data_IF_102569890651
#
_entry.id   IF_102569890651
#
_cell.length_a   1.000
_cell.length_b   1.000
_cell.length_c   1.000
_cell.angle_alpha   90.00
_cell.angle_beta   90.00
_cell.angle_gamma   90.00
#
_symmetry.space_group_name_H-M   'P 1'
#
loop_
_entity.id
_entity.type
_entity.pdbx_description
1 polymer ?
#
# COMPACT_ATOMS: atom_id res chain seq x y z
N UNK A 1 -9.33 19.57 -2.11
CA UNK A 1 -8.91 18.77 -2.33
C UNK A 1 -8.12 17.50 -2.15
N UNK A 2 -6.93 17.82 -1.57
CA UNK A 2 -6.04 17.43 -0.98
C UNK A 2 -6.90 15.86 -0.28
N UNK A 3 -7.37 16.82 0.73
CA UNK A 3 -8.25 16.27 2.02
C UNK A 3 -9.19 15.01 1.29
N UNK A 4 -10.22 15.21 0.57
CA UNK A 4 -11.21 14.48 -0.10
C UNK A 4 -10.24 13.40 -0.87
N UNK A 5 -9.10 13.50 -1.77
CA UNK A 5 -8.52 12.39 -2.14
C UNK A 5 -7.85 11.62 -1.50
N UNK A 6 -7.66 12.20 -0.30
CA UNK A 6 -6.74 11.74 1.18
C UNK A 6 -7.75 10.75 1.89
N UNK A 7 -8.83 11.33 2.03
CA UNK A 7 -10.33 10.57 2.70
C UNK A 7 -10.63 9.25 1.84
N UNK A 8 -10.67 9.56 0.49
CA UNK A 8 -10.72 8.03 -0.67
C UNK A 8 -9.95 7.14 0.06
N UNK A 9 -8.65 7.28 -0.22
CA UNK A 9 -7.12 6.63 0.55
C UNK A 9 -6.98 5.68 1.48
N UNK A 10 -8.29 6.55 2.80
CA UNK A 10 -8.58 6.20 4.06
C UNK A 10 -9.50 5.17 4.03
N UNK A 11 -10.84 4.99 3.00
CA UNK A 11 -11.87 4.40 2.86
C UNK A 11 -11.02 3.12 2.41
N UNK A 12 -10.36 3.11 1.35
CA UNK A 12 -8.95 2.00 0.41
C UNK A 12 -8.56 1.00 1.47
N UNK A 13 -7.82 1.84 2.53
CA UNK A 13 -7.01 1.44 3.66
C UNK A 13 -7.83 0.41 4.41
N UNK A 14 -9.32 1.14 4.95
CA UNK A 14 -10.30 0.42 5.20
C UNK A 14 -10.83 -1.02 4.91
N UNK A 15 -11.18 -0.43 3.12
CA UNK A 15 -11.29 -2.07 2.97
C UNK A 15 -10.39 -3.39 2.99
N UNK A 16 -9.04 -2.44 2.90
CA UNK A 16 -7.89 -3.74 2.65
C UNK A 16 -8.22 -4.75 4.32
N UNK A 17 -7.97 -3.63 5.23
CA UNK A 17 -7.90 -4.00 6.46
C UNK A 17 -8.55 -4.86 7.41
N UNK A 18 -10.37 -4.75 7.08
CA UNK A 18 -11.48 -5.06 7.11
C UNK A 18 -11.66 -6.26 7.12
N UNK A 19 -11.03 -7.21 6.07
CA UNK A 19 -10.81 -8.57 6.31
C UNK A 19 -10.72 -9.63 7.09
N UNK A 20 -9.12 -8.55 7.61
CA UNK A 20 -8.48 -9.47 8.56
C UNK A 20 -9.21 -9.25 10.07
N UNK A 21 -10.10 -8.23 10.17
CA UNK A 21 -10.94 -7.87 11.61
C UNK A 21 -12.10 -9.48 11.44
N UNK A 22 -12.74 -9.41 10.38
CA UNK A 22 -13.34 -10.45 10.08
C UNK A 22 -13.19 -11.60 10.18
N UNK A 23 -11.78 -12.17 9.94
CA UNK A 23 -11.65 -13.97 9.85
C UNK A 23 -12.19 -14.21 10.86
N UNK A 24 -11.64 -14.00 12.20
CA UNK A 24 -12.33 -14.56 13.08
C UNK A 24 -13.50 -15.01 13.40
N UNK A 25 -14.78 -14.04 13.26
CA UNK A 25 -16.01 -14.58 12.92
C UNK A 25 -16.67 -15.09 11.84
N UNK A 26 -15.66 -15.22 10.42
CA UNK A 26 -16.28 -15.63 9.46
C UNK A 26 -15.74 -16.84 9.39
N UNK A 27 -14.70 -17.82 10.48
CA UNK A 27 -14.02 -18.99 10.83
C UNK A 27 -15.52 -19.66 11.25
N UNK A 28 -15.80 -18.69 11.87
CA UNK A 28 -16.77 -19.22 13.27
C UNK A 28 -18.57 -19.17 12.19
N UNK A 29 -18.76 -18.81 11.03
CA UNK A 29 -20.07 -18.70 10.81
C UNK A 29 -20.92 -19.68 10.34
N UNK A 30 -21.94 -20.42 11.00
CA UNK A 30 -22.53 -21.78 10.64
C UNK A 30 -22.62 -21.93 8.82
N UNK A 31 -22.69 -22.81 8.85
CA UNK A 31 -22.77 -23.37 7.19
C UNK A 31 -22.00 -22.75 6.12
N UNK A 32 -20.54 -22.31 6.77
CA UNK A 32 -19.73 -21.56 5.53
C UNK A 32 -18.52 -22.42 5.65
N UNK A 33 -18.33 -23.20 6.31
CA UNK A 33 -17.13 -24.21 6.97
C UNK A 33 -16.21 -23.94 6.55
N UNK A 34 -15.48 -22.75 6.73
CA UNK A 34 -14.27 -22.30 6.15
C UNK A 34 -12.59 -22.82 7.10
N UNK A 35 -12.15 -23.32 5.97
CA UNK A 35 -10.87 -23.32 7.03
C UNK A 35 -9.79 -21.94 6.72
N UNK A 36 -8.87 -21.99 7.23
CA UNK A 36 -7.77 -21.01 7.31
C UNK A 36 -7.40 -20.92 5.98
N UNK A 37 -7.28 -21.96 4.75
CA UNK A 37 -6.94 -22.00 3.62
C UNK A 37 -7.98 -21.51 2.76
N UNK A 38 -8.92 -22.04 3.30
CA UNK A 38 -10.17 -21.19 2.25
C UNK A 38 -10.40 -19.37 2.41
N UNK A 39 -10.16 -19.24 3.77
CA UNK A 39 -10.16 -17.64 4.47
C UNK A 39 -9.11 -17.05 3.83
N UNK A 40 -7.69 -17.27 3.80
CA UNK A 40 -6.69 -17.05 2.89
C UNK A 40 -6.83 -16.75 1.66
N UNK A 41 -7.42 -17.65 0.57
CA UNK A 41 -7.65 -17.45 -0.51
C UNK A 41 -8.49 -16.35 -0.80
N UNK A 42 -9.72 -16.09 0.24
CA UNK A 42 -11.06 -15.13 -0.34
C UNK A 42 -10.19 -13.99 0.07
N UNK A 43 -9.14 -13.84 1.05
CA UNK A 43 -8.22 -12.72 1.20
C UNK A 43 -7.21 -12.44 -0.14
N UNK A 44 -7.08 -13.62 -0.49
CA UNK A 44 -6.20 -12.83 -2.18
C UNK A 44 -6.62 -12.47 -3.50
N UNK A 45 -8.14 -13.27 -3.12
CA UNK A 45 -9.09 -12.82 -4.44
C UNK A 45 -8.92 -11.07 -4.39
N UNK A 46 -9.26 -10.08 -2.98
CA UNK A 46 -8.92 -8.92 -3.30
C UNK A 46 -7.55 -8.13 -4.04
N UNK A 47 -6.86 -8.91 -3.45
CA UNK A 47 -5.99 -8.55 -3.27
C UNK A 47 -5.28 -8.81 -5.76
N UNK A 48 -5.67 -10.04 -5.38
CA UNK A 48 -5.90 -10.10 -6.87
C UNK A 48 -6.88 -9.35 -8.24
N UNK A 49 -8.33 -8.91 -7.86
CA UNK A 49 -8.70 -7.83 -8.17
C UNK A 49 -8.10 -6.58 -8.32
N UNK A 50 -6.85 -6.23 -7.49
CA UNK A 50 -6.44 -5.25 -7.28
C UNK A 50 -5.62 -5.15 -8.22
N UNK A 51 -4.45 -6.24 -8.57
CA UNK A 51 -3.74 -6.52 -9.57
C UNK A 51 -4.25 -6.19 -10.80
N UNK A 52 -5.40 -6.70 -11.49
CA UNK A 52 -5.91 -6.65 -12.19
C UNK A 52 -6.12 -5.30 -12.51
N UNK A 53 -7.06 -4.49 -11.76
CA UNK A 53 -7.83 -3.14 -11.78
C UNK A 53 -6.86 -1.84 -11.76
N UNK A 54 -5.32 -2.69 -11.02
CA UNK A 54 -4.27 -1.58 -11.55
C UNK A 54 -3.76 -1.10 -12.80
N UNK A 55 -3.68 -2.64 -13.33
CA UNK A 55 -3.31 -2.57 -14.61
C UNK A 55 -3.98 -2.07 -15.66
N UNK A 56 -5.43 -1.96 -15.49
CA UNK A 56 -6.25 -1.02 -16.72
C UNK A 56 -6.24 0.14 -16.18
N UNK A 57 -6.32 0.76 -15.04
CA UNK A 57 -6.59 1.88 -14.42
C UNK A 57 -6.11 3.27 -15.45
N UNK A 58 -4.59 3.18 -15.40
CA UNK A 58 -3.82 3.62 -16.47
C UNK A 58 -4.97 3.93 -17.83
N UNK A 59 -5.14 3.29 -18.65
CA UNK A 59 -5.89 3.22 -19.87
C UNK A 59 -7.32 3.87 -19.73
N UNK A 60 -7.43 3.61 -18.30
CA UNK A 60 -9.20 4.05 -18.15
C UNK A 60 -9.17 5.71 -17.58
N UNK A 61 -7.87 6.35 -16.74
CA UNK A 61 -7.75 7.52 -16.69
C UNK A 61 -7.08 8.20 -17.94
N UNK A 62 -6.23 7.71 -18.77
CA UNK A 62 -6.10 8.39 -19.69
C UNK A 62 -7.30 9.06 -20.66
N UNK A 63 -8.35 7.36 -21.08
CA UNK A 63 -9.44 7.61 -21.88
C UNK A 63 -10.43 8.79 -21.23
N UNK A 64 -10.70 8.72 -19.83
CA UNK A 64 -12.01 9.19 -19.19
C UNK A 64 -11.77 10.24 -18.31
N UNK A 65 -10.47 10.55 -17.90
CA UNK A 65 -9.93 11.56 -17.18
C UNK A 65 -9.85 11.21 -15.46
N UNK A 66 -8.72 11.60 -14.84
CA UNK A 66 -8.47 11.18 -13.67
C UNK A 66 -10.25 11.10 -12.99
N UNK A 67 -10.21 12.41 -12.58
CA UNK A 67 -12.26 12.42 -11.74
C UNK A 67 -12.65 11.70 -12.04
N UNK A 68 -13.35 11.20 -13.18
CA UNK A 68 -14.56 10.10 -13.70
C UNK A 68 -13.62 8.85 -13.42
N UNK A 69 -12.45 8.87 -13.33
CA UNK A 69 -11.98 7.14 -13.33
C UNK A 69 -11.79 7.09 -11.71
N UNK A 70 -11.68 8.01 -10.74
CA UNK A 70 -11.91 7.86 -9.32
C UNK A 70 -13.25 7.71 -9.06
N UNK A 71 -14.10 8.44 -9.44
CA UNK A 71 -15.97 8.45 -8.96
C UNK A 71 -16.01 7.13 -9.09
N UNK A 72 -15.82 6.51 -10.76
CA UNK A 72 -15.77 4.72 -11.14
C UNK A 72 -15.50 3.85 -9.76
N UNK A 73 -14.55 4.23 -9.59
CA UNK A 73 -13.79 3.26 -8.68
C UNK A 73 -14.46 3.27 -7.42
N UNK A 74 -14.35 4.66 -6.45
CA UNK A 74 -15.12 4.92 -5.75
C UNK A 74 -16.57 3.89 -5.33
N UNK A 75 -17.86 4.04 -6.58
CA UNK A 75 -18.69 3.79 -6.86
C UNK A 75 -18.55 1.90 -6.56
N UNK A 76 -17.66 1.64 -7.06
CA UNK A 76 -17.64 0.23 -8.13
C UNK A 76 -17.13 -0.19 -6.87
N UNK A 77 -15.90 -0.06 -6.29
CA UNK A 77 -15.56 -0.51 -4.71
C UNK A 77 -16.14 -1.02 -3.86
N UNK A 78 -17.06 0.77 -3.30
CA UNK A 78 -17.45 0.68 -2.29
C UNK A 78 -19.08 -0.50 -2.47
N UNK A 79 -19.46 -0.39 -3.47
CA UNK A 79 -20.82 -1.15 -4.15
C UNK A 79 -20.37 -3.23 -3.91
N UNK A 80 -19.55 -3.03 -4.14
CA UNK A 80 -19.10 -4.35 -3.94
C UNK A 80 -18.49 -5.20 -2.47
N UNK A 81 -17.76 -3.80 -1.54
CA UNK A 81 -17.78 -4.27 -0.17
C UNK A 81 -18.84 -4.22 0.47
N UNK A 82 -20.06 -3.50 -0.01
CA UNK A 82 -21.42 -2.84 0.69
C UNK A 82 -22.02 -4.59 0.33
N UNK A 83 -22.06 -5.33 -0.74
CA UNK A 83 -22.40 -6.38 -0.88
C UNK A 83 -21.87 -7.51 -0.42
N UNK A 84 -20.62 -7.69 0.18
CA UNK A 84 -19.72 -8.67 1.31
C UNK A 84 -20.87 -8.61 2.06
N UNK A 85 -21.87 -7.25 3.06
CA UNK A 85 -22.70 -7.75 4.23
C UNK A 85 -23.92 -8.81 3.86
N UNK A 86 -24.24 -8.66 2.78
CA UNK A 86 -25.14 -10.06 2.07
C UNK A 86 -24.71 -11.10 1.72
N UNK A 87 -23.09 -11.46 1.38
CA UNK A 87 -23.37 -12.86 0.63
C UNK A 87 -24.21 -14.03 1.57
N UNK A 88 -24.49 -14.46 1.26
CA UNK A 88 -25.15 -15.85 1.14
C UNK A 88 -24.03 -17.10 1.66
N UNK A 89 -23.07 -17.23 0.73
CA UNK A 89 -21.75 -18.50 0.66
C UNK A 89 -20.56 -17.36 0.39
N UNK A 90 -19.50 -18.34 1.06
CA UNK A 90 -17.93 -17.95 0.77
C UNK A 90 -17.62 -17.61 -0.52
N UNK A 91 -18.42 -18.31 -1.83
CA UNK A 91 -17.70 -18.02 -3.11
C UNK A 91 -18.29 -16.70 -3.43
N UNK A 92 -19.62 -16.18 -3.13
CA UNK A 92 -20.27 -15.34 -3.51
C UNK A 92 -19.46 -13.94 -2.89
N UNK A 93 -19.07 -14.36 -1.64
CA UNK A 93 -18.44 -13.24 -0.38
C UNK A 93 -16.95 -12.91 -1.86
N UNK A 94 -16.62 -14.19 -1.90
CA UNK A 94 -14.76 -13.79 -2.59
C UNK A 94 -15.22 -13.54 -3.84
N UNK A 95 -15.87 -13.53 -4.69
CA UNK A 95 -16.23 -13.01 -5.92
C UNK A 95 -16.41 -11.58 -5.34
N UNK A 96 -17.34 -11.10 -4.75
CA UNK A 96 -17.33 -9.74 -4.47
C UNK A 96 -15.58 -9.02 -3.69
N UNK A 97 -15.49 -9.59 -2.95
CA UNK A 97 -14.15 -9.42 -2.53
C UNK A 97 -13.14 -9.10 -3.96
N UNK A 98 -12.97 -9.64 -4.77
CA UNK A 98 -12.52 -9.59 -6.16
C UNK A 98 -12.71 -8.60 -7.16
N UNK A 99 -13.93 -8.10 -6.78
CA UNK A 99 -14.70 -7.42 -7.51
C UNK A 99 -14.47 -6.08 -7.39
N UNK A 100 -14.59 -6.10 -5.89
CA UNK A 100 -14.03 -4.21 -5.10
C UNK A 100 -12.68 -4.19 -5.54
N UNK A 101 -11.84 -5.27 -4.94
CA UNK A 101 -10.30 -5.08 -5.85
C UNK A 101 -10.16 -4.56 -7.10
N UNK A 102 -10.99 -5.00 -8.34
CA UNK A 102 -10.77 -4.17 -9.64
C UNK A 102 -10.59 -2.63 -9.12
N UNK A 103 -12.13 -2.32 -8.20
CA UNK A 103 -11.85 -0.80 -8.15
C UNK A 103 -11.44 -0.53 -7.12
N UNK A 104 -10.22 -0.86 -6.50
CA UNK A 104 -9.07 -0.45 -5.32
C UNK A 104 -8.03 -0.31 -6.46
N UNK A 105 -7.86 -1.38 -6.95
CA UNK A 105 -6.27 -1.31 -7.90
C UNK A 105 -6.35 0.15 -8.61
N UNK A 106 -7.56 0.28 -9.04
CA UNK A 106 -7.13 2.02 -10.17
C UNK A 106 -7.69 3.20 -8.94
N UNK A 107 -7.79 3.15 -7.91
CA UNK A 107 -8.30 4.32 -6.96
C UNK A 107 -7.07 5.29 -6.52
N UNK A 108 -5.63 4.39 -6.13
CA UNK A 108 -5.17 5.30 -5.30
C UNK A 108 -4.19 5.87 -6.65
N UNK A 109 -3.52 5.25 -7.02
CA UNK A 109 -2.40 5.49 -8.54
C UNK A 109 -3.65 6.69 -8.96
N UNK A 110 -4.96 6.68 -9.25
CA UNK A 110 -5.67 7.95 -9.79
C UNK A 110 -5.42 8.81 -9.28
N UNK A 111 -5.88 8.52 -7.97
CA UNK A 111 -5.65 10.10 -6.74
C UNK A 111 -4.61 10.69 -6.37
N UNK A 112 -3.47 9.46 -6.85
CA UNK A 112 -2.22 10.48 -6.21
C UNK A 112 -2.19 11.25 -7.80
N UNK A 113 -1.87 10.74 -8.39
CA UNK A 113 -1.71 11.64 -9.78
C UNK A 113 -2.47 12.88 -10.20
N UNK A 114 -3.74 12.45 -9.89
CA UNK A 114 -4.71 14.05 -10.00
C UNK A 114 -3.87 14.99 -8.55
N UNK A 115 -3.74 14.73 -7.19
CA UNK A 115 -3.18 15.49 -6.75
C UNK A 115 -2.11 15.79 -6.78
N UNK A 116 -1.08 15.38 -7.15
CA UNK A 116 0.09 15.67 -7.62
C UNK A 116 0.43 16.70 -8.65
N UNK A 117 -0.94 17.09 -9.72
CA UNK A 117 -1.13 18.19 -10.50
C UNK A 117 -1.80 19.80 -9.94
N UNK A 118 -2.32 19.27 -8.44
CA UNK A 118 -2.41 20.66 -7.83
C UNK A 118 -1.53 20.92 -6.59
N UNK A 119 -0.43 20.40 -6.37
CA UNK A 119 0.60 20.36 -6.00
C UNK A 119 2.24 21.41 -6.10
N UNK A 120 2.13 22.08 -5.82
CA UNK A 120 3.45 23.05 -6.30
C UNK A 120 4.72 21.77 -6.16
N UNK A 121 5.29 21.55 -6.78
CA UNK A 121 6.61 20.71 -7.15
C UNK A 121 7.51 20.67 -5.42
N UNK A 122 7.72 21.56 -4.98
CA UNK A 122 7.90 21.72 -3.63
C UNK A 122 7.75 20.85 -2.71
N UNK A 123 6.56 20.72 -2.51
CA UNK A 123 5.40 20.07 -1.36
C UNK A 123 4.60 18.72 -1.89
N UNK A 124 4.84 18.13 -3.25
CA UNK A 124 4.29 17.13 -3.46
C UNK A 124 4.93 15.85 -3.23
N UNK A 125 6.28 15.58 -2.74
CA UNK A 125 7.13 14.57 -2.03
C UNK A 125 5.99 14.54 -0.51
N UNK A 126 5.54 15.86 0.21
CA UNK A 126 5.26 15.57 1.21
C UNK A 126 3.38 15.45 1.33
N UNK A 127 3.25 16.08 0.25
CA UNK A 127 1.71 15.18 0.29
C UNK A 127 1.61 13.54 -0.36
N UNK A 128 2.78 13.32 -0.99
CA UNK A 128 2.27 11.96 -1.38
C UNK A 128 2.53 10.91 -0.35
N UNK A 129 3.29 11.67 0.39
CA UNK A 129 3.98 10.74 1.95
C UNK A 129 2.11 10.68 2.93
N UNK A 130 1.60 11.98 3.15
CA UNK A 130 0.14 12.70 3.92
C UNK A 130 -0.70 11.46 3.26
N UNK A 131 -0.69 11.22 1.41
CA UNK A 131 -1.45 10.29 0.88
C UNK A 131 -1.37 8.60 1.56
N UNK A 132 -0.26 8.55 1.83
CA UNK A 132 -0.11 7.22 1.65
C UNK A 132 0.13 6.86 3.02
N UNK A 133 -0.37 7.49 4.15
CA UNK A 133 -1.00 7.42 5.77
C UNK A 133 -2.25 7.53 5.65
N UNK A 134 -2.85 7.34 4.34
CA UNK A 134 -4.65 6.94 4.54
C UNK A 134 -4.29 5.28 4.63
N UNK A 135 -3.86 4.92 4.11
CA UNK A 135 -4.13 3.47 4.23
C UNK A 135 -4.07 2.78 5.95
N UNK A 136 -2.95 2.83 6.51
CA UNK A 136 -2.82 2.48 7.78
C UNK A 136 -3.99 3.27 8.55
N UNK A 137 -3.89 4.46 8.19
CA UNK A 137 -5.61 5.21 9.03
C UNK A 137 -6.86 3.98 8.86
N UNK A 138 -6.83 4.04 7.75
CA UNK A 138 -8.12 3.69 7.11
C UNK A 138 -7.81 2.02 7.98
N UNK A 139 -7.19 1.20 7.80
CA UNK A 139 -6.80 -0.14 9.03
C UNK A 139 -7.07 0.11 10.18
N UNK A 140 -6.62 1.04 10.85
CA UNK A 140 -6.48 1.82 12.61
C UNK A 140 -8.11 1.83 12.12
N UNK A 141 -8.97 2.98 11.60
CA UNK A 141 -10.66 3.07 11.88
C UNK A 141 -11.29 1.64 11.51
N UNK A 142 -10.93 0.61 11.28
CA UNK A 142 -11.44 -0.66 10.40
C UNK A 142 -11.25 -1.46 12.27
N UNK A 143 -9.96 -1.77 12.87
CA UNK A 143 -9.55 -1.86 13.95
C UNK A 143 -10.50 -1.09 15.15
N UNK A 144 -10.89 0.11 14.93
CA UNK A 144 -11.58 0.78 16.31
C UNK A 144 -12.96 0.40 15.71
N UNK A 145 -13.30 0.32 14.72
CA UNK A 145 -14.94 0.37 14.44
C UNK A 145 -14.96 -1.21 14.66
N UNK A 146 -14.39 -2.40 14.47
CA UNK A 146 -14.21 -3.53 14.22
C UNK A 146 -14.32 -3.68 16.51
N UNK A 147 -13.94 -3.04 17.09
CA UNK A 147 -14.27 -2.48 18.78
C UNK A 147 -15.72 -2.99 19.14
N UNK A 148 -16.50 -2.14 18.09
CA UNK A 148 -17.95 -2.21 18.68
C UNK A 148 -18.78 -2.52 17.58
N UNK A 149 -18.76 -2.75 16.44
CA UNK A 149 -19.51 -3.47 15.49
C UNK A 149 -19.69 -4.79 15.36
N UNK A 150 -18.64 -5.82 15.33
CA UNK A 150 -18.31 -6.71 15.61
C UNK A 150 -19.05 -7.53 16.48
N UNK A 151 -19.28 -7.00 18.06
CA UNK A 151 -19.70 -7.64 19.14
C UNK A 151 -21.24 -7.72 19.41
N UNK A 152 -21.78 -6.08 18.67
CA UNK A 152 -22.91 -5.37 18.76
C UNK A 152 -23.86 -6.10 16.85
N UNK A 153 -22.96 -6.53 16.12
CA UNK A 153 -23.97 -6.22 14.41
C UNK A 153 -23.36 -7.42 13.87
N UNK A 154 -22.32 -8.09 14.20
CA UNK A 154 -21.80 -9.34 13.81
C UNK A 154 -20.70 -8.79 12.40
N UNK A 155 -20.17 -9.76 11.87
CA UNK A 155 -18.95 -9.11 10.76
C UNK A 155 -19.93 -8.66 9.58
N UNK A 156 -20.79 -8.59 9.10
CA UNK A 156 -21.69 -7.82 8.03
C UNK A 156 -21.53 -6.54 8.31
N UNK A 157 -21.93 -5.83 9.66
CA UNK A 157 -21.76 -4.74 9.59
C UNK A 157 -20.69 -3.86 9.34
N UNK A 158 -19.38 -5.02 9.83
CA UNK A 158 -18.15 -3.91 8.67
C UNK A 158 -18.30 -3.54 7.20
N UNK A 159 -18.58 -4.94 6.49
CA UNK A 159 -18.85 -4.29 4.98
C UNK A 159 -19.74 -2.92 5.04
N UNK A 160 -21.16 -3.45 5.63
CA UNK A 160 -22.30 -2.23 5.26
C UNK A 160 -21.64 -0.95 5.68
N UNK A 161 -20.39 -0.77 6.41
CA UNK A 161 -19.89 0.63 6.42
C UNK A 161 -19.37 1.18 5.11
N UNK A 162 -19.04 0.41 4.12
CA UNK A 162 -19.14 1.16 2.82
C UNK A 162 -20.01 1.59 1.90
N UNK A 163 -21.50 1.57 2.40
CA UNK A 163 -22.24 2.32 2.03
C UNK A 163 -22.09 4.00 2.86
N UNK A 164 -21.36 4.01 3.62
CA UNK A 164 -20.77 5.79 4.07
C UNK A 164 -20.33 6.21 2.81
N UNK A 165 -19.47 5.19 2.31
CA UNK A 165 -18.44 5.75 0.88
C UNK A 165 -19.32 6.35 -0.42
N UNK A 166 -20.59 5.29 -0.23
CA UNK A 166 -21.07 5.89 -1.31
C UNK A 166 -22.45 6.65 -0.57
N UNK A 167 -22.94 6.85 0.05
CA UNK A 167 -23.80 8.15 0.60
C UNK A 167 -22.98 9.46 1.06
N UNK A 168 -22.04 9.48 1.22
CA UNK A 168 -21.26 10.45 1.63
C UNK A 168 -19.34 11.04 1.11
N UNK A 169 -19.04 9.81 0.70
CA UNK A 169 -18.03 10.75 0.40
C UNK A 169 -18.33 10.65 -1.44
N UNK A 170 -18.91 9.70 -2.00
CA UNK A 170 -18.88 9.87 -3.79
C UNK A 170 -19.41 11.28 -3.95
N UNK A 171 -20.76 11.65 -2.99
CA UNK A 171 -21.48 13.06 -3.84
C UNK A 171 -20.28 13.86 -3.11
N UNK A 172 -19.43 14.00 -2.00
CA UNK A 172 -18.87 15.20 -1.70
C UNK A 172 -17.28 14.59 -3.25
N UNK A 173 -17.47 13.82 -3.69
CA UNK A 173 -16.17 13.81 -4.87
C UNK A 173 -17.08 14.24 -6.01
N UNK A 174 -18.32 14.20 -6.28
CA UNK A 174 -18.86 14.43 -7.16
C UNK A 174 -18.93 16.23 -7.24
N UNK A 175 -19.38 16.46 -6.05
CA UNK A 175 -19.31 18.05 -6.06
C UNK A 175 -18.02 18.74 -6.21
N UNK A 176 -16.87 18.34 -5.49
CA UNK A 176 -16.11 19.18 -4.87
C UNK A 176 -14.28 18.92 -5.52
N UNK A 177 -14.36 17.60 -6.17
CA UNK A 177 -12.83 17.17 -7.29
C UNK A 177 -12.98 17.47 -8.22
N UNK A 178 -12.04 18.39 -8.54
CA UNK A 178 -12.10 18.69 -10.19
C UNK A 178 -11.96 17.99 -11.02
N UNK A 179 -11.17 18.20 -12.39
CA UNK A 179 -10.52 17.24 -13.51
C UNK A 179 -9.35 17.67 -13.57
N UNK A 180 -8.27 16.64 -13.77
CA UNK A 180 -6.99 17.40 -14.39
C UNK A 180 -7.27 18.02 -15.21
N UNK A 181 -5.49 18.79 -14.96
CA UNK A 181 -5.70 20.04 -16.11
C UNK A 181 -5.37 19.72 -17.32
N UNK A 182 -4.08 19.12 -16.95
CA UNK A 182 -3.43 18.15 -17.84
C UNK A 182 -4.00 17.29 -18.77
N UNK A 183 -4.97 16.17 -18.39
CA UNK A 183 -5.94 15.74 -19.11
C UNK A 183 -6.90 16.68 -19.85
N UNK A 184 -7.02 17.48 -19.35
CA UNK A 184 -8.17 18.82 -20.40
C UNK A 184 -7.75 19.05 -21.61
N UNK A 185 -5.72 19.68 -21.10
CA UNK A 185 -5.59 20.28 -22.18
C UNK A 185 -5.33 19.08 -23.47
N UNK A 186 -5.07 17.57 -22.53
CA UNK A 186 -4.62 16.43 -23.73
C UNK A 186 -6.05 16.53 -25.04
N UNK A 187 -7.21 16.99 -24.14
CA UNK A 187 -8.40 16.50 -24.90
C UNK A 187 -8.90 18.01 -25.50
N UNK A 188 -8.21 19.01 -25.54
CA UNK A 188 -8.68 20.07 -26.56
C UNK A 188 -9.67 21.08 -25.21
N UNK A 189 -10.10 21.04 -24.22
CA UNK A 189 -10.81 21.54 -23.33
C UNK A 189 -9.94 22.68 -22.27
N UNK A 190 -9.17 23.63 -23.53
CA UNK A 190 -8.32 24.51 -22.45
C UNK A 190 -8.81 25.08 -21.85
N UNK A 191 -10.10 25.89 -22.12
CA UNK A 191 -10.51 26.84 -20.92
C UNK A 191 -11.14 26.15 -19.99
N UNK A 192 -11.41 25.08 -19.59
CA UNK A 192 -12.07 24.63 -18.44
C UNK A 192 -10.27 24.38 -17.33
N UNK A 193 -9.69 23.82 -18.50
CA UNK A 193 -8.32 24.16 -17.89
C UNK A 193 -7.82 25.13 -17.10
N UNK A 194 -8.04 26.24 -17.88
CA UNK A 194 -7.48 27.25 -17.29
C UNK A 194 -8.38 27.84 -15.98
N UNK A 195 -9.83 28.04 -16.18
CA UNK A 195 -11.09 27.45 -15.29
C UNK A 195 -10.16 26.96 -14.05
N UNK A 196 -10.26 25.64 -13.99
CA UNK A 196 -9.68 24.93 -12.79
C UNK A 196 -8.17 25.00 -12.38
N UNK A 197 -7.23 25.76 -13.20
CA UNK A 197 -6.09 26.01 -12.86
C UNK A 197 -5.64 27.54 -11.96
N UNK A 198 -7.04 28.61 -12.34
CA UNK A 198 -6.96 29.67 -11.51
C UNK A 198 -7.59 29.53 -10.34
N UNK A 199 -8.82 28.95 -10.20
CA UNK A 199 -9.73 28.57 -9.11
C UNK A 199 -8.40 27.73 -7.99
N UNK A 200 -7.85 26.87 -8.47
CA UNK A 200 -7.15 26.26 -7.39
C UNK A 200 -5.56 27.23 -7.26
N UNK A 201 -5.51 28.28 -7.92
CA UNK A 201 -3.96 28.53 -8.00
C UNK A 201 -2.60 28.03 -8.85
N UNK A 202 -3.20 27.02 -9.39
CA UNK A 202 -1.74 26.36 -10.15
C UNK A 202 -1.52 26.85 -11.23
N UNK A 203 0.05 27.16 -11.19
CA UNK A 203 0.72 26.96 -11.70
C UNK A 203 1.20 26.20 -12.83
N UNK A 204 0.70 26.13 -14.33
CA UNK A 204 0.90 25.61 -15.51
C UNK A 204 2.38 25.41 -15.84
N UNK A 205 2.86 24.58 -15.67
CA UNK A 205 4.11 24.20 -15.77
C UNK A 205 4.89 23.44 -17.32
N UNK A 206 4.59 24.67 -18.18
CA UNK A 206 5.38 24.23 -19.70
C UNK A 206 6.20 23.01 -20.03
N UNK A 207 7.22 22.61 -19.00
CA UNK A 207 8.51 21.67 -19.19
C UNK A 207 7.94 20.14 -18.46
N UNK A 208 6.88 19.77 -18.37
CA UNK A 208 6.25 18.75 -17.80
C UNK A 208 5.61 18.40 -19.49
N UNK A 209 5.50 18.88 -20.46
CA UNK A 209 4.53 18.34 -21.78
C UNK A 209 5.39 17.70 -22.66
N UNK A 210 6.45 17.71 -22.44
CA UNK A 210 7.16 16.64 -23.51
C UNK A 210 6.65 15.31 -23.76
N UNK A 211 5.45 15.21 -24.02
CA UNK A 211 5.07 13.82 -24.54
C UNK A 211 5.64 12.65 -25.12
N UNK A 212 6.92 12.59 -24.75
CA UNK A 212 7.88 11.60 -25.30
C UNK A 212 7.05 10.17 -24.46
N UNK A 213 6.46 9.32 -25.54
CA UNK A 213 5.94 7.74 -25.24
C UNK A 213 6.96 7.37 -24.27
N UNK A 214 6.16 7.17 -22.83
CA UNK A 214 6.54 6.27 -21.51
C UNK A 214 7.10 5.12 -21.94
N UNK A 215 8.76 4.93 -21.99
CA UNK A 215 9.78 3.44 -22.20
C UNK A 215 9.06 2.45 -21.66
N UNK A 216 8.92 1.15 -22.80
CA UNK A 216 8.32 0.49 -22.16
C UNK A 216 9.43 -0.29 -21.35
N UNK A 217 8.65 -1.09 -20.58
CA UNK A 217 9.08 -2.36 -19.63
C UNK A 217 10.63 -2.97 -20.03
N UNK A 218 10.57 -3.13 -21.56
CA UNK A 218 11.67 -3.98 -21.78
C UNK A 218 13.12 -3.09 -22.02
N UNK A 219 12.79 -1.56 -21.17
CA UNK A 219 13.65 -0.43 -21.70
C UNK A 219 14.43 -1.41 -19.84
N UNK A 220 13.70 -0.66 -19.26
CA UNK A 220 14.36 -1.13 -17.54
C UNK A 220 14.86 -2.67 -17.28
N UNK A 221 14.37 -3.34 -17.97
CA UNK A 221 15.13 -4.58 -17.91
C UNK A 221 16.05 -5.11 -18.78
N UNK A 222 16.94 -4.04 -19.45
CA UNK A 222 18.26 -4.16 -20.35
C UNK A 222 19.40 -3.24 -19.52
N UNK A 223 20.40 -3.60 -19.52
CA UNK A 223 21.45 -3.49 -19.44
C UNK A 223 21.78 -2.98 -18.14
N UNK A 224 22.55 -1.41 -18.21
CA UNK A 224 22.34 -1.09 -16.32
C UNK A 224 21.16 -1.34 -15.32
N UNK A 225 19.82 -1.23 -15.77
CA UNK A 225 18.97 -0.94 -15.44
C UNK A 225 18.31 -2.06 -14.83
N UNK A 226 18.29 -3.38 -15.24
CA UNK A 226 18.10 -4.47 -15.23
C UNK A 226 17.93 -4.75 -13.66
N UNK A 227 19.39 -5.28 -12.86
CA UNK A 227 19.61 -6.02 -11.92
C UNK A 227 18.93 -4.56 -10.94
N UNK A 228 18.82 -3.11 -10.67
CA UNK A 228 18.31 -2.19 -9.76
C UNK A 228 16.87 -2.44 -9.91
N UNK A 229 15.93 -2.86 -10.95
CA UNK A 229 14.67 -2.95 -11.63
C UNK A 229 14.20 -4.32 -10.89
N UNK A 230 15.01 -5.68 -10.58
CA UNK A 230 14.58 -6.80 -10.44
C UNK A 230 14.78 -6.50 -8.71
N UNK A 231 15.56 -5.55 -8.50
CA UNK A 231 16.16 -5.89 -6.79
C UNK A 231 15.09 -5.41 -5.93
N UNK A 232 14.55 -3.90 -6.64
CA UNK A 232 13.38 -3.07 -6.39
C UNK A 232 11.77 -3.85 -6.44
N UNK A 233 11.81 -4.56 -7.02
CA UNK A 233 10.30 -5.69 -7.69
C UNK A 233 10.36 -6.84 -6.49
N UNK A 234 11.44 -7.32 -6.06
CA UNK A 234 11.46 -8.39 -5.25
C UNK A 234 11.37 -7.48 -4.06
N UNK A 235 11.94 -6.84 -3.37
CA UNK A 235 12.18 -6.08 -2.67
C UNK A 235 10.36 -5.92 -1.99
N UNK A 236 10.20 -5.28 -2.87
CA UNK A 236 8.48 -4.95 -2.96
C UNK A 236 7.69 -5.91 -2.86
N UNK A 237 8.18 -7.10 -3.38
CA UNK A 237 7.16 -8.06 -3.14
C UNK A 237 6.93 -8.93 -1.71
N UNK A 238 8.46 -8.78 -0.97
CA UNK A 238 8.58 -9.06 -0.09
C UNK A 238 7.93 -8.31 1.13
N UNK A 239 8.13 -7.19 1.01
CA UNK A 239 7.41 -6.03 1.90
C UNK A 239 5.85 -5.93 1.80
N UNK A 240 4.94 -6.28 1.05
CA UNK A 240 4.18 -6.44 0.69
C UNK A 240 3.48 -7.89 0.92
N UNK A 241 4.38 -8.70 1.36
CA UNK A 241 4.08 -9.96 1.60
C UNK A 241 3.96 -9.67 3.29
N UNK A 242 4.90 -9.50 3.73
CA UNK A 242 4.69 -9.31 5.52
C UNK A 242 3.59 -8.49 5.49
N UNK A 243 3.79 -7.09 5.41
CA UNK A 243 2.51 -6.05 5.55
C UNK A 243 1.01 -6.35 5.20
N UNK A 244 0.77 -6.92 4.33
CA UNK A 244 -0.75 -7.54 4.15
C UNK A 244 -0.64 -8.81 4.60
N UNK A 245 0.18 -10.05 4.77
CA UNK A 245 0.15 -10.95 5.75
C UNK A 245 -0.46 -10.47 6.73
N UNK A 246 0.32 -9.81 7.38
CA UNK A 246 -0.10 -9.37 8.91
C UNK A 246 -1.66 -8.48 9.21
N UNK A 247 -1.65 -7.71 8.25
CA UNK A 247 -2.74 -6.87 8.15
C UNK A 247 -4.21 -8.00 8.03
N UNK A 248 -3.56 -9.35 7.60
CA UNK A 248 -4.56 -10.21 7.32
C UNK A 248 -5.29 -10.89 8.25
N UNK A 249 -3.75 -11.36 8.81
CA UNK A 249 -4.17 -12.59 9.84
C UNK A 249 -3.65 -12.19 11.89
N UNK A 250 -3.35 -10.83 11.58
CA UNK A 250 -2.42 -10.41 13.07
C UNK A 250 -3.61 -10.73 14.19
N UNK A 251 -5.28 -10.50 14.05
CA UNK A 251 -6.07 -10.84 14.69
C UNK A 251 -6.40 -12.05 15.39
N UNK A 252 -6.35 -13.05 14.25
CA UNK A 252 -6.72 -14.84 13.83
C UNK A 252 -5.69 -14.99 14.78
N UNK A 253 -4.69 -14.55 14.10
CA UNK A 253 -3.17 -15.11 15.22
C UNK A 253 -2.71 -14.85 16.73
N UNK A 254 -3.33 -13.12 16.79
CA UNK A 254 -2.80 -12.99 18.39
C UNK A 254 -4.49 -13.83 18.98
N UNK A 255 -5.48 -13.67 18.98
CA UNK A 255 -6.83 -14.50 19.36
C UNK A 255 -6.60 -16.13 19.61
N UNK A 256 -6.14 -16.87 18.52
CA UNK A 256 -6.10 -18.16 18.92
C UNK A 256 -5.26 -18.60 20.07
N UNK A 257 -3.87 -18.39 20.07
CA UNK A 257 -2.75 -18.61 21.15
C UNK A 257 -2.88 -18.14 22.41
N UNK A 258 -3.44 -19.26 23.66
CA UNK A 258 -3.36 -18.81 24.83
C UNK A 258 -2.23 -17.49 25.17
N UNK A 259 -0.81 -18.17 24.84
CA UNK A 259 0.36 -16.87 24.92
C UNK A 259 0.37 -15.97 24.66
N UNK A 260 -0.55 -15.55 24.10
CA UNK A 260 -0.92 -13.77 23.37
C UNK A 260 -2.70 -13.22 23.76
N UNK A 261 -2.74 -14.55 25.21
CA UNK A 261 -4.15 -13.60 25.61
C UNK A 261 -4.20 -12.64 26.22
N UNK A 262 -3.43 -11.25 25.89
CA UNK A 262 -2.94 -10.13 26.45
C UNK A 262 -3.80 -8.89 25.88
N UNK A 263 -5.02 -9.38 25.36
CA UNK A 263 -5.69 -8.35 24.86
C UNK A 263 -6.71 -8.66 24.19
N UNK A 264 -7.74 -7.57 23.59
CA UNK A 264 -8.37 -7.57 22.58
C UNK A 264 -7.53 -7.90 21.15
N UNK A 265 -7.45 -8.75 20.11
CA UNK A 265 -6.63 -8.88 19.21
C UNK A 265 -7.19 -7.75 17.96
N UNK A 266 -7.89 -7.27 17.88
CA UNK A 266 -7.85 -5.47 17.07
C UNK A 266 -7.24 -4.71 18.12
N UNK A 267 -6.97 -4.60 19.48
CA UNK A 267 -5.82 -3.72 19.63
C UNK A 267 -4.32 -3.57 19.33
N UNK A 268 -4.05 -4.77 19.17
CA UNK A 268 -2.55 -5.48 18.44
C UNK A 268 -2.70 -4.72 16.48
N UNK A 269 -3.88 -5.04 16.26
CA UNK A 269 -3.75 -4.42 14.79
C UNK A 269 -3.63 -3.23 14.74
N UNK A 270 -4.92 -2.61 15.44
CA UNK A 270 -4.49 -0.79 16.20
C UNK A 270 -3.14 -0.37 16.04
N UNK A 271 -2.62 -1.32 17.18
CA UNK A 271 -1.31 -0.89 17.18
C UNK A 271 -0.02 -0.78 15.73
N UNK A 272 -0.25 -1.95 15.02
CA UNK A 272 0.28 -2.34 13.90
C UNK A 272 -0.14 -1.01 12.50
N UNK A 273 -0.74 -0.74 12.84
CA UNK A 273 -1.42 0.13 11.89
C UNK A 273 -1.17 1.88 12.28
N UNK A 274 -0.96 1.78 13.17
CA UNK A 274 -0.70 3.39 13.89
C UNK A 274 1.13 3.32 14.19
N UNK A 275 1.42 2.10 14.26
CA UNK A 275 3.09 2.12 14.43
C UNK A 275 3.59 2.59 12.64
N UNK A 276 2.46 1.89 11.63
CA UNK A 276 2.50 2.54 10.19
C UNK A 276 2.16 3.86 9.76
N UNK A 277 1.68 4.33 10.35
CA UNK A 277 0.88 6.05 10.57
C UNK A 277 2.52 6.75 10.80
N UNK A 278 2.80 6.56 12.35
CA UNK A 278 3.98 6.80 12.61
C UNK A 278 5.32 6.56 11.44
N UNK A 279 5.49 5.33 11.15
CA UNK A 279 6.02 4.79 10.37
C UNK A 279 6.58 5.70 9.02
N UNK A 280 5.30 6.55 8.07
CA UNK A 280 5.33 7.39 6.92
C UNK A 280 6.13 8.48 7.62
N UNK A 281 6.11 9.05 8.68
CA UNK A 281 6.74 10.26 9.36
C UNK A 281 7.79 10.17 9.64
N UNK A 282 8.30 8.78 10.04
CA UNK A 282 9.85 8.82 10.57
C UNK A 282 10.63 8.39 9.59
N UNK A 283 10.10 7.78 8.36
CA UNK A 283 10.86 7.19 7.30
C UNK A 283 10.49 8.11 6.14
N UNK A 284 9.85 8.87 6.28
CA UNK A 284 10.01 10.35 5.05
C UNK A 284 11.20 11.18 6.07
N UNK A 285 11.09 11.51 7.34
CA UNK A 285 12.22 12.70 7.85
C UNK A 285 13.70 11.59 7.28
N UNK A 286 13.56 10.00 7.78
CA UNK A 286 14.89 9.51 7.79
C UNK A 286 15.32 9.01 6.15
N UNK A 287 14.58 9.62 4.94
CA UNK A 287 14.62 9.14 3.77
C UNK A 287 15.21 10.65 3.15
N UNK A 288 15.00 11.64 3.79
CA UNK A 288 15.42 12.92 3.59
C UNK A 288 16.84 13.04 4.36
N UNK A 289 17.14 12.75 5.26
CA UNK A 289 18.11 13.05 6.32
C UNK A 289 18.96 12.13 5.75
N UNK A 290 19.12 10.40 5.31
CA UNK A 290 19.96 9.55 5.11
C UNK A 290 20.02 9.07 3.97
N UNK A 291 18.74 9.51 3.27
CA UNK A 291 18.76 9.00 2.07
C UNK A 291 17.66 7.72 2.00
N UNK A 292 16.92 7.49 1.06
CA UNK A 292 16.06 6.73 0.86
C UNK A 292 16.20 5.32 1.05
N UNK A 293 16.99 4.90 0.14
CA UNK A 293 17.75 3.57 0.24
C UNK A 293 17.88 3.36 1.45
N UNK A 294 19.44 3.74 1.97
CA UNK A 294 19.68 3.08 3.27
C UNK A 294 18.60 3.47 4.66
N UNK A 295 17.85 4.35 4.31
CA UNK A 295 16.74 4.38 4.99
C UNK A 295 15.69 2.84 4.89
N UNK A 296 15.29 2.29 3.93
CA UNK A 296 14.25 1.54 3.68
C UNK A 296 15.34 0.25 3.99
N UNK A 297 16.61 0.23 3.69
CA UNK A 297 17.82 -1.19 4.74
C UNK A 297 17.05 -1.10 6.34
N UNK A 298 17.22 -0.11 6.94
CA UNK A 298 16.82 -0.06 8.16
C UNK A 298 15.63 -0.07 8.88
N UNK A 299 14.77 0.67 8.00
CA UNK A 299 13.28 0.02 8.52
C UNK A 299 12.95 -1.41 8.06
N UNK A 300 13.19 -1.71 7.40
CA UNK A 300 12.60 -3.26 6.79
C UNK A 300 13.41 -4.22 7.77
N UNK A 301 14.80 -3.76 8.45
CA UNK A 301 15.32 -4.98 9.40
C UNK A 301 14.73 -4.25 10.76
N UNK A 302 14.43 -3.31 11.13
CA UNK A 302 13.41 -3.03 11.99
C UNK A 302 12.43 -3.90 11.93
N UNK A 303 11.63 -4.13 11.08
CA UNK A 303 10.44 -4.36 10.65
C UNK A 303 10.66 -6.32 10.92
N UNK A 304 11.65 -6.68 10.21
CA UNK A 304 12.16 -8.48 10.95
C UNK A 304 12.39 -8.40 12.31
N UNK A 305 12.99 -7.69 13.08
CA UNK A 305 13.36 -8.11 14.19
C UNK A 305 12.53 -8.09 15.25
N UNK A 306 11.14 -6.85 15.17
CA UNK A 306 10.74 -6.82 15.59
C UNK A 306 9.21 -8.08 15.48
N UNK A 307 9.07 -8.54 14.25
CA UNK A 307 8.30 -9.86 14.06
C UNK A 307 8.93 -10.98 14.59
N UNK A 308 10.22 -10.94 14.50
CA UNK A 308 11.53 -12.04 15.06
C UNK A 308 11.02 -12.13 16.44
N UNK A 309 10.73 -10.95 16.98
CA UNK A 309 10.68 -10.71 18.79
C UNK A 309 9.46 -11.43 18.77
N UNK A 310 8.07 -11.71 18.29
CA UNK A 310 7.63 -12.16 18.70
C UNK A 310 7.19 -13.59 18.71
N UNK A 311 8.64 -14.28 18.61
CA UNK A 311 8.74 -15.59 17.93
C UNK A 311 9.22 -16.01 19.59
N UNK A 312 9.72 -15.23 20.66
CA UNK A 312 10.12 -15.59 22.05
C UNK A 312 8.68 -15.52 22.54
N UNK A 313 7.57 -15.30 21.93
CA UNK A 313 6.41 -15.07 23.01
C UNK A 313 6.31 -14.42 24.43
N UNK A 314 6.26 -13.32 24.07
CA UNK A 314 6.81 -12.50 25.42
C UNK A 314 5.33 -12.44 26.35
N UNK A 315 5.49 -12.29 27.66
CA UNK A 315 4.32 -12.44 28.31
C UNK A 315 3.78 -11.10 28.82
N UNK A 316 4.65 -10.51 28.81
CA UNK A 316 3.77 -9.14 28.93
C UNK A 316 3.23 -8.13 27.87
N UNK A 317 2.40 -7.40 27.97
CA UNK A 317 2.04 -6.94 26.56
C UNK A 317 2.10 -5.37 26.00
N UNK A 318 3.17 -5.00 27.08
CA UNK A 318 4.02 -3.63 26.28
C UNK A 318 5.19 -4.00 25.31
N UNK A 319 5.89 -5.10 25.58
CA UNK A 319 6.86 -5.58 24.84
C UNK A 319 6.12 -6.16 23.35
N UNK A 320 5.04 -6.97 23.41
CA UNK A 320 4.09 -6.94 22.21
C UNK A 320 3.88 -6.05 20.90
N UNK A 321 3.39 -4.81 21.79
CA UNK A 321 2.48 -3.25 21.27
C UNK A 321 3.88 -3.13 20.66
N UNK A 322 5.08 -2.81 21.10
CA UNK A 322 5.88 -2.24 21.09
C UNK A 322 6.70 -2.67 19.59
N UNK A 323 7.28 -4.38 19.52
CA UNK A 323 7.32 -5.05 17.97
C UNK A 323 6.14 -4.87 17.23
N UNK A 324 5.36 -4.93 17.54
CA UNK A 324 3.90 -4.75 16.63
C UNK A 324 4.07 -3.07 15.87
N UNK A 325 4.42 -2.67 17.00
CA UNK A 325 4.32 -0.66 16.83
C UNK A 325 5.66 -0.42 15.57
N UNK A 326 6.72 -1.53 15.84
CA UNK A 326 8.23 -1.17 15.23
C UNK A 326 8.05 -2.20 14.08
N UNK A 327 6.96 -3.41 13.66
CA UNK A 327 6.60 -3.84 12.51
C UNK A 327 6.10 -3.05 11.83
N UNK A 328 5.34 -2.31 11.89
CA UNK A 328 4.43 -1.46 11.37
C UNK A 328 4.96 -0.46 10.75
N UNK A 329 5.94 0.50 11.82
CA UNK A 329 6.78 1.43 10.95
C UNK A 329 8.06 1.03 10.06
N UNK A 330 8.23 -0.35 10.47
CA UNK A 330 9.24 -0.57 9.36
C UNK A 330 8.96 -1.28 8.17
N UNK A 331 7.40 -2.42 8.29
CA UNK A 331 7.02 -2.57 7.12
C UNK A 331 6.31 -1.43 5.97
N UNK A 332 5.48 -1.23 6.23
CA UNK A 332 4.81 0.34 5.55
C UNK A 332 5.65 1.28 5.13
N UNK A 333 6.89 1.90 6.17
CA UNK A 333 8.01 2.63 6.01
C UNK A 333 8.75 2.30 5.15
N UNK A 334 8.97 0.96 4.64
CA UNK A 334 9.86 0.14 3.49
C UNK A 334 9.13 0.56 2.46
N UNK A 335 8.01 0.46 2.32
CA UNK A 335 7.26 0.41 1.06
C UNK A 335 7.34 2.32 0.37
N UNK A 336 7.35 2.86 1.62
CA UNK A 336 7.12 4.79 1.11
C UNK A 336 8.46 4.95 0.91
N UNK A 337 9.51 4.05 1.41
CA UNK A 337 11.16 4.61 1.33
C UNK A 337 11.65 3.94 -0.07
N UNK A 338 10.77 2.27 -0.74
CA UNK A 338 10.93 1.91 -1.60
C UNK A 338 10.63 2.86 -3.03
N UNK A 339 9.38 3.56 -2.75
CA UNK A 339 8.95 4.50 -3.49
C UNK A 339 10.27 5.86 -3.64
N UNK A 340 10.11 6.33 -2.71
CA UNK A 340 11.34 7.34 -2.99
C UNK A 340 12.92 6.99 -3.54
N UNK A 341 13.41 5.50 -3.13
CA UNK A 341 14.62 5.17 -3.94
C UNK A 341 14.23 5.29 -4.88
N UNK A 342 13.50 4.35 -5.64
CA UNK A 342 13.25 4.63 -7.46
C UNK A 342 13.16 5.41 -8.07
N UNK A 343 12.53 6.61 -7.17
CA UNK A 343 11.81 8.32 -7.60
C UNK A 343 13.86 8.84 -7.78
N UNK A 344 14.78 8.73 -6.95
CA UNK A 344 15.50 9.08 -7.11
C UNK A 344 16.99 8.31 -7.45
N UNK A 345 16.38 7.07 -8.18
CA UNK A 345 17.80 6.41 -8.50
C UNK A 345 17.57 5.97 -10.21
N UNK A 346 16.18 6.13 -10.69
CA UNK A 346 16.22 6.84 -11.83
C UNK A 346 15.55 7.98 -12.40
N UNK A 347 16.36 8.23 -13.69
CA UNK A 347 16.40 9.17 -14.71
C UNK A 347 14.82 9.84 -14.92
N UNK A 348 14.25 10.46 -15.12
CA UNK A 348 12.81 11.19 -15.57
C UNK A 348 12.14 10.62 -15.77
N UNK A 349 12.86 10.43 -17.42
CA UNK A 349 11.59 9.48 -18.15
C UNK A 349 11.74 7.97 -17.94
N UNK A 350 12.80 7.30 -16.95
CA UNK A 350 12.21 5.97 -16.84
C UNK A 350 11.48 5.67 -15.30
N UNK A 351 10.58 7.22 -14.36
CA UNK A 351 11.22 6.99 -13.44
C UNK A 351 9.24 6.57 -13.08
N UNK A 352 8.32 6.59 -13.69
CA UNK A 352 7.34 6.26 -13.82
C UNK A 352 7.09 4.70 -14.61
N UNK A 353 7.83 4.18 -15.35
CA UNK A 353 8.29 2.37 -15.52
C UNK A 353 8.49 1.87 -14.60
N UNK A 354 9.65 2.64 -14.25
CA UNK A 354 10.51 1.80 -12.90
C UNK A 354 9.53 1.12 -11.55
N UNK A 355 8.57 2.59 -11.44
CA UNK A 355 7.74 2.86 -10.42
C UNK A 355 6.37 1.68 -10.75
N UNK A 356 6.19 1.98 -11.67
CA UNK A 356 4.97 1.23 -12.27
C UNK A 356 4.91 -0.11 -11.99
N UNK A 357 6.43 -0.77 -12.69
CA UNK A 357 6.62 -1.90 -12.32
C UNK A 357 7.04 -2.53 -11.51
N UNK A 358 7.63 -1.83 -10.49
CA UNK A 358 7.74 -2.55 -9.45
C UNK A 358 6.62 -2.54 -8.55
N UNK A 359 6.12 -1.52 -8.90
CA UNK A 359 4.34 -1.71 -7.28
C UNK A 359 3.75 -2.66 -7.99
N UNK A 360 3.93 -2.86 -9.43
CA UNK A 360 3.00 -3.90 -10.12
C UNK A 360 3.19 -5.40 -10.11
N UNK A 361 4.08 -5.82 -9.96
CA UNK A 361 4.99 -7.19 -9.31
C UNK A 361 5.19 -7.45 -7.56
N UNK A 362 4.99 -5.93 -6.64
CA UNK A 362 4.69 -5.92 -5.68
C UNK A 362 3.43 -6.73 -5.08
N UNK A 363 2.58 -6.19 -5.82
CA UNK A 363 1.00 -7.07 -5.58
C UNK A 363 1.32 -8.48 -5.86
N UNK A 364 1.78 -8.91 -6.24
CA UNK A 364 2.25 -10.33 -6.08
C UNK A 364 2.27 -10.81 -4.62
N UNK A 365 3.28 -10.34 -4.08
CA UNK A 365 3.30 -10.31 -2.18
C UNK A 365 1.90 -10.35 -1.89
N UNK A 366 1.25 -9.39 -2.22
CA UNK A 366 0.05 -9.09 -1.80
C UNK A 366 -1.13 -10.09 -1.56
N UNK A 367 -1.01 -10.56 -3.01
CA UNK A 367 -1.63 -11.83 -3.39
C UNK A 367 -1.53 -13.16 -2.62
N UNK A 368 0.11 -13.35 -2.39
CA UNK A 368 0.76 -14.60 -1.63
C UNK A 368 -0.11 -14.90 -0.39
N UNK A 369 -0.05 -13.21 0.38
CA UNK A 369 0.56 -13.27 1.90
C UNK A 369 -1.05 -13.90 2.74
N UNK A 370 -1.73 -13.89 2.31
CA UNK A 370 -3.45 -14.20 3.07
C UNK A 370 -3.32 -15.69 2.54
N UNK A 371 -2.85 -16.33 1.48
CA UNK A 371 -3.03 -17.51 0.87
C UNK A 371 -1.85 -18.43 1.76
N UNK A 372 -0.94 -17.81 1.70
CA UNK A 372 0.38 -18.41 2.39
C UNK A 372 0.09 -18.42 4.15
N UNK A 373 -0.28 -17.28 4.72
CA UNK A 373 -0.72 -17.80 5.98
C UNK A 373 -1.64 -18.62 6.27
N UNK A 374 -2.87 -18.85 5.85
CA UNK A 374 -4.18 -19.48 5.85
C UNK A 374 -3.20 -21.64 5.48
N UNK A 375 -2.63 -21.53 4.96
CA UNK A 375 -1.67 -23.04 4.50
C UNK A 375 -0.97 -23.26 5.96
N UNK A 376 -0.08 -21.90 6.22
CA UNK A 376 0.44 -22.10 7.80
C UNK A 376 -0.32 -22.89 9.02
N UNK A 377 -1.49 -21.98 9.13
CA UNK A 377 -2.66 -22.25 9.81
C UNK A 377 -3.20 -23.90 9.67
N UNK A 378 -3.44 -24.30 8.70
CA UNK A 378 -3.91 -25.68 8.35
C UNK A 378 -3.18 -26.37 8.60
N UNK A 379 -1.79 -26.35 8.26
CA UNK A 379 -0.81 -27.09 8.35
C UNK A 379 -0.28 -27.40 10.26
N UNK A 380 -1.19 -26.66 10.67
CA UNK A 380 -0.80 -26.68 12.29
C UNK A 380 0.45 -26.33 12.52
N UNK A 381 0.93 -26.16 12.09
CA UNK A 381 2.85 -25.47 12.44
C UNK A 381 2.84 -24.39 13.28
N UNK A 382 1.56 -23.61 14.13
CA UNK A 382 1.60 -23.43 15.08
C UNK A 382 1.45 -21.35 14.56
N UNK A 383 1.09 -20.47 15.48
CA UNK A 383 0.75 -19.54 15.34
C UNK A 383 2.53 -18.76 14.66
N UNK A 384 3.32 -19.14 15.64
CA UNK A 384 4.95 -18.77 15.42
C UNK A 384 5.27 -18.71 13.56
N UNK A 385 4.75 -19.72 12.96
CA UNK A 385 4.85 -20.14 12.03
C UNK A 385 4.94 -19.01 10.67
N UNK A 386 3.53 -18.46 10.77
CA UNK A 386 3.06 -17.06 10.72
C UNK A 386 4.23 -16.01 10.64
N UNK A 387 4.84 -15.56 12.10
CA UNK A 387 5.11 -14.65 12.27
C UNK A 387 6.93 -14.86 11.88
N UNK A 388 7.03 -15.86 11.72
CA UNK A 388 8.60 -16.60 11.30
C UNK A 388 8.53 -16.13 9.75
N UNK A 389 7.39 -16.30 8.97
CA UNK A 389 7.26 -16.22 7.36
C UNK A 389 7.39 -14.81 7.07
N UNK A 390 6.59 -13.85 7.78
CA UNK A 390 6.60 -12.23 7.41
C UNK A 390 7.93 -11.78 7.88
N UNK A 391 8.47 -12.44 9.04
CA UNK A 391 9.34 -11.67 9.52
C UNK A 391 10.77 -12.11 8.34
N UNK A 392 10.95 -13.33 8.00
CA UNK A 392 11.59 -13.85 6.99
C UNK A 392 11.83 -13.15 5.63
N UNK A 393 10.27 -12.48 5.59
CA UNK A 393 9.93 -11.81 4.09
C UNK A 393 10.46 -9.94 4.25
N UNK A 394 10.35 -9.98 5.91
CA UNK A 394 10.47 -8.39 6.02
C UNK A 394 12.08 -8.37 5.75
N UNK A 395 13.28 -9.70 6.41
CA UNK A 395 14.67 -9.56 6.17
C UNK A 395 15.04 -9.69 4.42
N UNK A 396 14.07 -10.64 4.12
CA UNK A 396 14.64 -10.76 2.70
C UNK A 396 14.34 -9.66 1.89
N UNK A 397 13.29 -8.15 2.22
CA UNK A 397 13.03 -6.91 1.49
C UNK A 397 14.47 -6.18 2.37
N UNK A 398 14.67 -6.33 3.45
CA UNK A 398 16.01 -5.67 3.89
C UNK A 398 18.20 -6.27 2.94
N UNK A 399 17.59 -7.57 3.01
CA UNK A 399 18.93 -7.81 2.04
C UNK A 399 18.77 -7.37 0.71
N UNK A 400 17.59 -7.63 -0.10
CA UNK A 400 17.47 -6.74 -1.39
C UNK A 400 17.94 -5.65 -1.73
N UNK A 401 17.28 -4.71 -0.55
CA UNK A 401 17.42 -3.47 -0.72
C UNK A 401 19.02 -2.96 -0.27
N UNK A 402 19.58 -3.82 0.57
CA UNK A 402 21.21 -3.72 0.68
C UNK A 402 21.96 -3.79 -0.58
N UNK A 403 21.31 -5.09 -1.22
CA UNK A 403 22.64 -5.29 -2.81
C UNK A 403 21.68 -3.80 -3.45
N UNK A 404 20.69 -3.30 -3.58
CA UNK A 404 20.41 -2.51 -4.56
C UNK A 404 21.53 -1.45 -3.89
N UNK A 405 21.94 -1.02 -2.91
CA UNK A 405 22.39 0.04 -2.16
C UNK A 405 23.84 -0.23 -2.56
N UNK A 406 24.52 -1.51 -2.49
CA UNK A 406 25.70 -1.64 -3.00
C UNK A 406 26.10 -1.61 -4.60
N UNK A 407 25.15 -2.34 -5.05
CA UNK A 407 24.97 -2.03 -6.73
C UNK A 407 25.08 -1.08 -7.77
N UNK A 408 24.66 0.31 -6.61
CA UNK A 408 24.75 1.27 -7.17
C UNK A 408 25.03 2.49 -6.68
N UNK A 409 26.05 2.37 -6.11
CA UNK A 409 27.18 3.11 -5.53
C UNK A 409 28.05 3.87 -6.65
N UNK A 410 27.96 4.96 -6.71
CA UNK A 410 28.59 5.44 -7.75
C UNK A 410 30.13 4.74 -7.80
N UNK A 411 30.87 4.32 -8.93
CA UNK A 411 32.07 4.22 -9.01
C UNK A 411 32.81 5.11 -8.41
N UNK A 412 34.36 5.26 -7.56
CA UNK A 412 34.93 6.00 -6.91
C UNK A 412 35.54 7.09 -8.20
N UNK A 413 35.28 8.62 -8.18
CA UNK A 413 35.73 9.30 -8.78
C UNK A 413 37.04 9.43 -9.57
N UNK A 414 37.68 8.96 -10.65
CA UNK A 414 38.67 9.15 -10.81
C UNK A 414 39.69 9.97 -10.05
N UNK A 415 40.58 9.21 -9.51
CA UNK A 415 41.55 10.31 -8.73
C UNK A 415 42.15 11.39 -9.92
N UNK A 416 41.23 12.68 -9.14
CA UNK A 416 42.04 13.36 -10.18
C UNK A 416 43.98 13.49 -10.41
N UNK A 417 44.22 13.53 -11.31
CA UNK A 417 45.32 13.84 -11.84
C UNK A 417 46.09 14.92 -10.78
N UNK A 418 47.30 14.56 -10.34
CA UNK A 418 48.11 15.48 -9.67
C UNK A 418 48.28 16.44 -10.55
N UNK A 419 48.06 17.91 -10.81
CA UNK A 419 48.35 18.89 -11.70
C UNK A 419 49.13 19.89 -10.64
N UNK A 420 50.05 19.50 -9.91
CA UNK A 420 50.77 21.05 -9.53
C UNK A 420 52.31 19.69 -8.97
N UNK A 421 52.96 19.79 -10.60
CA UNK A 421 54.60 19.54 -9.91
C UNK A 421 55.16 19.66 -11.45
N UNK A 422 54.63 21.05 -12.50
CA UNK A 422 55.51 21.77 -13.22
C UNK A 422 54.80 23.13 -13.63
N UNK A 423 55.53 23.72 -12.05
CA UNK A 423 55.41 25.46 -12.12
C UNK A 423 56.82 25.67 -10.87
N UNK A 424 57.85 25.61 -11.78
CA UNK A 424 59.32 26.49 -11.47
C UNK A 424 59.89 26.22 -12.28
#
# INVERSE_FOLDING_TARGET
MTLLTWLIVVFDGYDLIVYGTTIPPLLAERGWDLTATSAGFIGSLAFAGMLVGALTAGYLADRLGHRRTILRCTLWFSLFTALCAVAASPEVFGAFRFLAGLGLGGLVPSANALTAEFVSRKHRSAVSTVMMSGVPIGGSVAALVGLWLLPAFGWRSMYAVAVVAVLVLLPLCVALLPESPSWLRSHGRVAEAERTEAVYGVVHDHAEHASEHAPGFGTILRGQWRRPTILFAAATVATLFAWYGLGTWLPKLMGSDARFHLGKPLFFLLALNLGAVLGSVVTAWAGVRFGPLRSAVAAAAVAALGLAFLLTYPTEVGPVYAALILAGVGTHGTQCLIIAAVASHYPPKLRGTSLGFALGIGRIGAVLAPQVGGWLLDAKLGVGSNFLAFSLAAGLAAVLLLFTAVATRPAPAPARPAVDALVH
#
